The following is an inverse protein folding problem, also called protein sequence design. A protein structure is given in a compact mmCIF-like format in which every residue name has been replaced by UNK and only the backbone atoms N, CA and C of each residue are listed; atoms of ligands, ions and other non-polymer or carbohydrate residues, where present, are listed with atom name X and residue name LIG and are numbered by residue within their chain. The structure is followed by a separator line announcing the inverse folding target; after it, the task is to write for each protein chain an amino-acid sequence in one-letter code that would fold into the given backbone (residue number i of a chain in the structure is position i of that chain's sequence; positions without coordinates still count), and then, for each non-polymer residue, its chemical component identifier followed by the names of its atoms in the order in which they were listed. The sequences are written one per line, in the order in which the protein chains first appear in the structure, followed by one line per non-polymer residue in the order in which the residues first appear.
data_IF_693258665951
#
_entry.id   IF_693258665951
#
_cell.length_a   1.000
_cell.length_b   1.000
_cell.length_c   1.000
_cell.angle_alpha   90.00
_cell.angle_beta   90.00
_cell.angle_gamma   90.00
#
_symmetry.space_group_name_H-M   'P 1'
#
loop_
_entity.id
_entity.type
_entity.pdbx_description
1 polymer ?
#
# COMPACT_ATOMS: atom_id res chain seq x y z
N UNK A 1 5.96 0.68 -30.01
CA UNK A 1 7.64 0.22 -30.55
C UNK A 1 7.25 -0.40 -31.79
N UNK A 2 6.64 -1.76 -31.77
CA UNK A 2 6.40 -3.29 -32.61
C UNK A 2 5.54 -2.41 -33.89
N UNK A 3 5.11 -1.29 -33.71
CA UNK A 3 4.06 -0.98 -34.72
C UNK A 3 4.84 -0.44 -35.78
N UNK A 4 5.88 0.98 -34.89
CA UNK A 4 6.63 1.90 -35.99
C UNK A 4 7.62 1.15 -36.48
N UNK A 5 8.23 0.39 -36.21
CA UNK A 5 8.85 -0.82 -37.10
C UNK A 5 8.20 -1.51 -37.76
N UNK A 6 6.94 -2.42 -37.71
CA UNK A 6 6.32 -2.51 -38.67
C UNK A 6 6.12 -1.77 -39.47
N UNK A 7 5.74 -0.29 -39.70
CA UNK A 7 5.33 0.74 -40.36
C UNK A 7 6.53 0.58 -41.55
N UNK A 8 8.01 0.76 -41.17
CA UNK A 8 9.13 1.19 -41.27
C UNK A 8 9.52 0.02 -42.42
N UNK A 9 9.55 -1.32 -41.98
CA UNK A 9 9.83 -2.58 -42.68
C UNK A 9 8.81 -2.69 -44.32
N UNK A 10 7.14 -2.15 -43.91
CA UNK A 10 5.98 -2.79 -45.15
C UNK A 10 6.64 -1.06 -46.07
N UNK A 11 7.19 -0.10 -45.53
CA UNK A 11 7.72 1.36 -46.48
C UNK A 11 9.06 0.92 -47.32
N UNK A 12 9.55 0.19 -46.54
CA UNK A 12 11.29 -0.35 -47.27
C UNK A 12 10.50 -1.33 -48.52
N UNK A 13 9.56 -2.41 -48.16
CA UNK A 13 9.17 -3.43 -49.04
C UNK A 13 7.98 -2.61 -50.10
N UNK A 14 7.80 -1.92 -49.54
CA UNK A 14 6.76 -1.18 -50.54
C UNK A 14 5.36 -1.80 -50.81
N UNK A 15 4.78 -2.42 -49.86
CA UNK A 15 3.54 -3.41 -49.76
C UNK A 15 2.46 -2.25 -48.95
N UNK A 16 1.57 -1.27 -49.82
CA UNK A 16 1.27 -0.50 -49.95
C UNK A 16 -0.12 -1.10 -48.87
N UNK A 17 -0.68 -1.89 -48.92
CA UNK A 17 -1.97 -3.00 -48.38
C UNK A 17 -1.54 -3.16 -46.97
N UNK A 18 -0.50 -3.53 -46.42
CA UNK A 18 0.09 -3.62 -44.89
C UNK A 18 0.86 -2.45 -44.28
N UNK A 19 1.32 -1.52 -45.37
CA UNK A 19 1.81 -0.20 -44.74
C UNK A 19 0.82 0.33 -44.16
N UNK A 20 -0.53 0.55 -45.02
CA UNK A 20 -2.04 0.93 -45.07
C UNK A 20 -2.77 0.48 -43.33
N UNK A 21 -2.81 -0.62 -43.20
CA UNK A 21 -3.31 -1.39 -42.69
C UNK A 21 -2.51 -1.11 -41.12
N UNK A 22 -1.19 -1.01 -41.09
CA UNK A 22 -0.36 -0.72 -39.94
C UNK A 22 -0.33 1.09 -39.41
N UNK A 23 -0.56 1.42 -40.57
CA UNK A 23 -0.51 3.13 -40.22
C UNK A 23 -2.43 3.14 -39.99
N UNK A 24 -3.37 2.59 -40.03
CA UNK A 24 -4.39 2.84 -38.97
C UNK A 24 -4.46 2.07 -38.20
N UNK A 25 -3.75 1.25 -37.55
CA UNK A 25 -3.30 0.73 -36.43
C UNK A 25 -2.58 1.27 -35.83
N UNK A 26 -1.63 2.35 -36.35
CA UNK A 26 -1.24 2.93 -35.29
C UNK A 26 -2.01 4.35 -34.87
N UNK A 27 -2.51 4.58 -35.45
CA UNK A 27 -3.22 5.88 -35.47
C UNK A 27 -4.38 4.98 -34.41
N UNK A 28 -5.34 4.45 -34.49
CA UNK A 28 -6.31 3.65 -33.60
C UNK A 28 -5.43 3.37 -32.20
N UNK A 29 -4.47 3.19 -31.99
CA UNK A 29 -3.49 2.57 -31.08
C UNK A 29 -3.01 4.11 -30.44
N UNK A 30 -2.73 5.47 -31.22
CA UNK A 30 -2.40 6.76 -30.46
C UNK A 30 -3.98 7.34 -29.83
N UNK A 31 -4.96 7.10 -30.52
CA UNK A 31 -6.58 7.63 -30.06
C UNK A 31 -6.56 7.31 -28.94
N UNK A 32 -6.79 5.87 -28.46
CA UNK A 32 -6.94 4.88 -27.32
C UNK A 32 -5.61 5.53 -26.36
N UNK A 33 -4.76 5.88 -26.53
CA UNK A 33 -3.92 6.38 -25.56
C UNK A 33 -4.05 7.94 -25.09
N UNK A 34 -4.76 8.52 -26.07
CA UNK A 34 -4.79 9.63 -25.89
C UNK A 34 -6.23 9.95 -25.06
N UNK A 35 -6.97 9.19 -24.99
CA UNK A 35 -7.98 8.90 -24.56
C UNK A 35 -8.02 8.68 -23.02
N UNK A 36 -7.39 7.70 -23.39
CA UNK A 36 -6.69 7.01 -21.59
C UNK A 36 -6.32 7.76 -21.24
N UNK A 37 -5.11 8.57 -21.64
CA UNK A 37 -4.32 9.63 -20.49
C UNK A 37 -4.91 10.91 -20.28
N UNK A 38 -6.16 11.43 -21.36
CA UNK A 38 -6.45 12.56 -21.05
C UNK A 38 -5.57 13.56 -21.01
N UNK A 39 -4.80 13.16 -22.05
CA UNK A 39 -3.84 14.18 -22.39
C UNK A 39 -2.30 14.47 -21.36
N UNK A 40 -2.27 13.90 -20.48
CA UNK A 40 -1.67 13.74 -19.25
C UNK A 40 -0.35 12.87 -19.88
N UNK A 41 0.73 13.65 -19.70
CA UNK A 41 2.33 12.85 -20.20
C UNK A 41 2.64 12.17 -19.23
N UNK A 42 3.09 10.83 -19.20
CA UNK A 42 3.70 10.26 -17.79
C UNK A 42 5.15 9.97 -18.23
N UNK A 43 6.02 10.48 -17.62
CA UNK A 43 7.70 10.58 -17.56
C UNK A 43 8.44 10.13 -16.74
N UNK A 44 9.45 8.90 -16.49
CA UNK A 44 9.54 8.31 -16.10
C UNK A 44 11.38 8.08 -16.30
N UNK A 45 12.06 8.05 -15.05
CA UNK A 45 13.39 8.04 -15.29
C UNK A 45 14.09 6.52 -15.85
N UNK A 46 13.12 5.77 -16.45
CA UNK A 46 13.14 4.61 -16.48
C UNK A 46 12.03 3.72 -18.06
N UNK A 47 11.94 2.47 -18.09
CA UNK A 47 11.16 1.79 -19.23
C UNK A 47 9.48 1.76 -18.31
N UNK A 48 8.54 2.30 -19.14
CA UNK A 48 7.14 1.74 -18.54
C UNK A 48 7.55 -0.16 -18.50
N UNK A 49 7.94 -0.63 -19.50
CA UNK A 49 7.81 -2.05 -18.93
C UNK A 49 8.41 -2.73 -17.87
N UNK A 50 9.61 -2.01 -17.52
CA UNK A 50 10.36 -1.95 -16.20
C UNK A 50 9.41 -1.51 -14.94
N UNK A 51 9.07 -0.67 -15.22
CA UNK A 51 8.57 -0.41 -13.77
C UNK A 51 6.96 -1.30 -13.36
N UNK A 52 6.18 -1.80 -14.97
CA UNK A 52 5.36 -3.34 -14.92
C UNK A 52 5.62 -4.27 -14.73
N UNK A 53 7.32 -4.61 -14.70
CA UNK A 53 7.71 -5.63 -14.32
C UNK A 53 8.41 -5.74 -12.60
N UNK A 54 8.82 -4.66 -12.00
CA UNK A 54 8.87 -4.48 -10.57
C UNK A 54 6.99 -4.69 -9.96
N UNK A 55 6.47 -3.99 -10.55
CA UNK A 55 5.02 -4.44 -10.30
C UNK A 55 4.43 -5.24 -10.10
N UNK A 56 4.59 -6.30 -11.03
CA UNK A 56 4.31 -7.69 -11.39
C UNK A 56 4.85 -8.57 -10.27
N UNK A 57 6.50 -8.06 -9.82
CA UNK A 57 7.22 -9.22 -8.95
C UNK A 57 6.84 -8.79 -7.54
N UNK A 58 6.11 -7.37 -7.16
CA UNK A 58 5.48 -6.84 -5.72
C UNK A 58 6.83 -5.94 -5.22
N UNK A 59 7.91 -5.19 -6.40
CA UNK A 59 9.13 -4.57 -6.16
C UNK A 59 8.53 -2.84 -6.40
N UNK A 60 7.00 -2.48 -6.61
CA UNK A 60 6.61 -1.63 -7.34
C UNK A 60 4.99 -1.32 -6.65
N UNK A 61 4.82 -0.22 -6.03
CA UNK A 61 4.11 0.05 -5.24
C UNK A 61 2.99 1.00 -6.03
N UNK A 62 1.63 0.80 -6.32
CA UNK A 62 0.96 1.55 -6.88
C UNK A 62 -0.65 1.85 -6.36
N UNK A 63 -0.52 2.96 -5.51
CA UNK A 63 -1.60 3.17 -4.83
C UNK A 63 -2.72 4.50 -5.56
N UNK A 64 -3.82 4.47 -4.92
CA UNK A 64 -4.92 5.84 -4.60
C UNK A 64 -6.04 5.95 -3.96
N UNK A 65 -5.66 6.87 -3.17
CA UNK A 65 -6.96 7.37 -1.96
C UNK A 65 -7.40 8.32 -2.50
N UNK A 66 -9.05 7.98 -2.59
CA UNK A 66 -9.63 9.21 -2.60
C UNK A 66 -9.89 9.97 -1.53
N UNK A 67 -10.41 11.66 -1.44
CA UNK A 67 -10.61 12.25 -0.54
C UNK A 67 -11.45 11.51 0.66
N UNK A 68 -13.02 11.18 0.76
CA UNK A 68 -13.16 10.65 1.74
C UNK A 68 -12.87 9.07 1.87
N UNK A 69 -11.93 8.80 2.98
CA UNK A 69 -11.24 7.91 3.35
C UNK A 69 -11.57 7.63 4.83
N UNK A 70 -12.40 6.24 5.00
CA UNK A 70 -12.98 6.05 6.04
C UNK A 70 -12.25 4.80 6.36
N UNK A 71 -11.28 4.57 7.56
CA UNK A 71 -10.71 3.06 7.65
C UNK A 71 -11.75 2.37 8.54
N UNK A 72 -11.69 1.27 7.71
CA UNK A 72 -12.79 -0.11 8.08
C UNK A 72 -11.88 -1.19 8.14
N UNK A 73 -11.66 -2.57 8.98
CA UNK A 73 -10.80 -3.72 9.15
C UNK A 73 -11.92 -4.73 9.28
N UNK A 74 -11.96 -5.50 8.82
CA UNK A 74 -13.18 -7.12 9.14
C UNK A 74 -12.39 -7.13 10.52
N UNK A 75 -13.32 -7.26 11.69
CA UNK A 75 -12.98 -7.88 12.82
C UNK A 75 -13.21 -9.56 12.65
N UNK A 76 -12.21 -10.18 13.25
CA UNK A 76 -11.93 -11.79 12.89
C UNK A 76 -12.61 -12.29 14.06
N UNK A 77 -13.44 -13.46 13.48
CA UNK A 77 -14.33 -14.43 14.29
C UNK A 77 -13.80 -15.85 14.59
N UNK A 78 -12.37 -15.98 13.78
CA UNK A 78 -11.43 -17.24 14.13
C UNK A 78 -10.14 -16.62 13.68
N UNK A 79 -9.14 -17.49 13.99
CA UNK A 79 -8.18 -17.46 13.53
C UNK A 79 -7.60 -17.91 12.47
N UNK A 80 -7.22 -17.34 11.30
CA UNK A 80 -6.90 -17.49 9.72
C UNK A 80 -5.84 -17.27 9.16
N UNK A 81 -5.17 -17.93 8.41
CA UNK A 81 -3.66 -17.43 7.70
C UNK A 81 -4.31 -16.30 6.55
N UNK A 82 -3.41 -15.11 7.42
CA UNK A 82 -3.76 -14.07 5.68
C UNK A 82 -2.64 -14.16 4.58
N UNK A 83 -3.22 -13.90 3.54
CA UNK A 83 -2.35 -14.58 2.32
C UNK A 83 -2.56 -13.02 1.64
N UNK A 84 -1.55 -12.34 1.93
CA UNK A 84 -1.15 -11.49 1.51
C UNK A 84 -0.56 -11.63 -0.32
N UNK A 85 -0.83 -10.73 -1.07
CA UNK A 85 -0.12 -10.54 -2.44
C UNK A 85 1.02 -9.98 -2.86
N UNK A 86 1.28 -10.60 -3.57
CA UNK A 86 2.85 -9.74 -4.47
C UNK A 86 2.70 -8.40 -4.67
N UNK A 87 1.37 -8.29 -5.52
CA UNK A 87 0.71 -6.81 -5.75
C UNK A 87 -0.16 -6.77 -6.09
N UNK A 88 -1.05 -5.53 -5.59
CA UNK A 88 -2.06 -4.91 -5.41
C UNK A 88 -2.60 -4.22 -6.47
N UNK A 89 -4.08 -3.95 -7.19
CA UNK A 89 -4.13 -3.15 -7.99
C UNK A 89 -4.69 -1.98 -7.54
N UNK A 90 -4.78 -0.85 -8.08
CA UNK A 90 -5.18 0.41 -7.34
C UNK A 90 -6.24 0.68 -6.75
N UNK A 91 -7.19 -0.14 -7.06
CA UNK A 91 -8.52 -0.25 -6.90
C UNK A 91 -8.86 -1.27 -5.44
N UNK A 92 -7.76 -1.75 -5.37
CA UNK A 92 -8.28 -3.10 -4.23
C UNK A 92 -7.58 -2.65 -2.98
N UNK A 93 -8.14 -2.66 -1.83
CA UNK A 93 -7.93 -2.12 -0.14
C UNK A 93 -7.40 -3.47 0.55
N UNK A 94 -6.39 -3.79 0.49
CA UNK A 94 -5.75 -4.75 1.66
C UNK A 94 -5.86 -4.36 3.07
N UNK A 95 -6.15 -3.12 2.82
CA UNK A 95 -6.36 -2.43 4.39
C UNK A 95 -7.49 -3.49 5.42
N UNK A 96 -8.77 -3.82 4.65
CA UNK A 96 -9.78 -4.48 4.99
C UNK A 96 -9.52 -5.41 6.27
N UNK A 97 -8.16 -6.16 5.38
CA UNK A 97 -7.84 -7.50 6.44
C UNK A 97 -6.88 -7.13 7.73
N UNK A 98 -6.91 -5.78 8.17
CA UNK A 98 -5.74 -5.83 8.79
C UNK A 98 -5.59 -6.22 10.09
N UNK A 99 -6.58 -6.24 10.37
CA UNK A 99 -6.82 -6.85 12.11
C UNK A 99 -6.87 -8.74 12.15
N UNK A 100 -7.24 -8.70 10.81
CA UNK A 100 -6.83 -10.17 10.56
C UNK A 100 -5.40 -10.33 10.58
N UNK A 101 -4.85 -9.54 9.39
CA UNK A 101 -3.46 -9.99 9.68
C UNK A 101 -2.63 -9.88 10.85
N UNK A 102 -2.88 -8.82 11.84
CA UNK A 102 -2.28 -8.29 13.15
C UNK A 102 -2.62 -9.80 13.80
N UNK A 103 -3.82 -10.79 14.27
CA UNK A 103 -3.98 -11.89 14.90
C UNK A 103 -3.62 -13.00 14.11
N UNK A 104 -3.18 -13.00 12.87
CA UNK A 104 -2.34 -13.85 12.12
C UNK A 104 -0.73 -14.08 12.72
N UNK A 105 -0.51 -12.62 12.72
CA UNK A 105 0.97 -12.36 13.29
C UNK A 105 1.18 -12.97 14.81
N UNK A 106 0.14 -12.61 15.86
CA UNK A 106 0.12 -13.09 17.42
C UNK A 106 -0.04 -14.39 16.95
N UNK A 107 -0.66 -15.44 16.80
CA UNK A 107 -0.83 -16.07 16.38
C UNK A 107 0.48 -16.68 15.97
N UNK A 108 0.77 -16.16 14.91
CA UNK A 108 2.32 -17.11 14.67
C UNK A 108 3.78 -17.03 15.00
N UNK A 109 3.69 -15.92 16.08
CA UNK A 109 4.21 -15.68 17.02
C UNK A 109 4.25 -16.24 18.61
N UNK A 110 2.85 -16.41 19.04
CA UNK A 110 3.00 -17.71 20.12
C UNK A 110 3.22 -19.55 19.64
N UNK A 111 2.79 -19.89 18.65
CA UNK A 111 3.26 -21.13 17.89
C UNK A 111 5.00 -20.86 17.74
N UNK A 112 5.25 -19.53 17.27
CA UNK A 112 6.67 -20.15 17.10
C UNK A 112 7.77 -20.24 18.54
N UNK A 113 7.16 -19.87 19.76
CA UNK A 113 7.33 -19.56 21.02
C UNK A 113 7.42 -21.27 21.22
N UNK A 114 6.12 -21.76 21.32
CA UNK A 114 5.62 -22.90 21.45
C UNK A 114 6.40 -24.58 21.10
N UNK A 115 6.84 -23.67 19.47
CA UNK A 115 7.84 -24.49 18.53
C UNK A 115 9.10 -24.23 18.74
N UNK A 116 9.94 -23.50 19.79
CA UNK A 116 11.55 -23.16 19.74
C UNK A 116 11.64 -22.47 18.89
N UNK A 117 10.76 -21.99 17.65
CA UNK A 117 11.66 -20.66 16.55
C UNK A 117 12.07 -19.43 17.07
N UNK A 118 12.57 -19.15 18.07
CA UNK A 118 12.91 -18.30 19.12
C UNK A 118 13.26 -16.92 17.75
N UNK A 119 14.05 -16.77 16.63
CA UNK A 119 14.34 -15.82 15.73
C UNK A 119 12.72 -15.63 14.91
N UNK A 120 12.15 -16.51 14.59
CA UNK A 120 10.89 -15.89 14.22
C UNK A 120 9.95 -14.95 14.66
N UNK A 121 9.62 -15.72 16.25
CA UNK A 121 9.22 -15.04 17.52
C UNK A 121 9.32 -13.40 17.70
N UNK A 122 10.43 -13.75 17.89
CA UNK A 122 11.28 -12.16 18.22
C UNK A 122 11.32 -11.28 16.99
N UNK A 123 11.79 -11.72 15.35
CA UNK A 123 11.37 -10.86 14.35
C UNK A 123 9.83 -10.02 14.44
N UNK A 124 8.60 -11.33 14.76
CA UNK A 124 6.99 -10.81 15.00
C UNK A 124 7.16 -9.96 16.00
N UNK A 125 8.29 -10.19 17.62
CA UNK A 125 8.06 -9.15 18.55
C UNK A 125 8.58 -7.84 17.77
N UNK A 126 9.67 -7.32 17.50
CA UNK A 126 10.40 -6.45 16.87
C UNK A 126 9.09 -5.76 15.74
N UNK A 127 8.56 -6.22 14.92
CA UNK A 127 7.52 -5.72 14.06
C UNK A 127 6.42 -5.09 14.73
N UNK A 128 5.96 -5.93 16.07
CA UNK A 128 4.57 -5.41 16.86
C UNK A 128 5.33 -3.68 17.37
N UNK A 129 6.67 -3.85 18.15
CA UNK A 129 7.32 -2.91 18.75
C UNK A 129 7.18 -1.40 17.82
N UNK A 130 8.10 -1.77 16.41
CA UNK A 130 7.80 -0.93 15.66
C UNK A 130 6.39 -0.34 15.06
N UNK A 131 5.51 -0.88 15.00
CA UNK A 131 4.17 -0.84 14.57
C UNK A 131 3.37 0.28 16.09
N UNK A 132 3.62 -0.21 16.93
CA UNK A 132 3.80 1.05 18.32
C UNK A 132 3.96 1.95 18.37
N UNK A 133 5.43 1.94 17.90
CA UNK A 133 5.86 3.06 17.83
C UNK A 133 5.66 4.36 16.94
N UNK A 134 4.79 3.31 15.57
CA UNK A 134 4.26 4.18 14.44
C UNK A 134 3.14 4.99 14.80
N UNK A 135 2.24 4.15 15.82
CA UNK A 135 1.32 4.78 16.50
C UNK A 135 1.29 5.89 17.29
N UNK A 136 2.02 5.90 18.10
CA UNK A 136 2.71 6.78 19.04
C UNK A 136 2.93 8.10 18.03
N UNK A 137 3.98 8.19 16.95
CA UNK A 137 3.62 9.56 15.92
C UNK A 137 2.55 9.54 15.09
N UNK A 138 1.79 8.72 15.09
CA UNK A 138 0.75 9.25 14.24
C UNK A 138 -0.11 10.60 15.31
N UNK A 139 -0.55 9.81 16.91
CA UNK A 139 -1.12 9.72 17.18
C UNK A 139 -0.29 11.24 18.13
N UNK A 140 0.68 11.80 18.26
CA UNK A 140 1.93 12.50 18.49
C UNK A 140 1.65 12.16 20.26
N UNK A 141 1.46 11.05 20.77
CA UNK A 141 1.50 10.52 22.24
C UNK A 141 2.50 9.11 22.54
N UNK A 142 3.48 9.27 23.26
CA UNK A 142 4.49 8.40 23.54
C UNK A 142 3.10 7.51 24.70
N UNK A 143 2.41 7.80 25.44
CA UNK A 143 1.49 6.85 26.13
C UNK A 143 0.99 5.83 25.02
N UNK A 144 0.82 5.79 24.24
CA UNK A 144 0.25 4.68 23.18
C UNK A 144 0.69 3.69 23.24
N UNK A 145 -0.14 2.76 23.51
CA UNK A 145 -0.01 1.02 23.54
C UNK A 145 -1.12 0.53 22.56
N UNK A 146 -0.47 -0.47 22.23
CA UNK A 146 -1.42 -1.51 21.18
C UNK A 146 -1.53 -2.63 22.06
N UNK A 147 -2.59 -2.63 22.40
CA UNK A 147 -3.40 -4.02 23.81
C UNK A 147 -3.71 -5.24 22.71
N UNK A 148 -3.22 -6.79 22.56
CA UNK A 148 -4.12 -7.56 22.73
C UNK A 148 -4.59 -8.15 23.58
N UNK A 149 -6.16 -8.85 23.79
CA UNK A 149 -6.75 -9.43 24.03
C UNK A 149 -7.44 -11.39 23.60
N UNK A 150 -6.22 -12.02 24.10
CA UNK A 150 -6.77 -13.10 23.83
C UNK A 150 -7.71 -13.89 23.98
N UNK A 151 -8.70 -13.39 25.02
CA UNK A 151 -9.74 -14.33 24.89
C UNK A 151 -11.06 -13.83 24.14
N UNK A 152 -10.85 -12.65 23.57
CA UNK A 152 -11.89 -11.87 22.55
C UNK A 152 -10.95 -12.09 21.16
N UNK A 153 -9.89 -11.89 20.92
CA UNK A 153 -9.40 -11.82 19.72
C UNK A 153 -9.19 -10.15 19.45
N UNK A 154 -9.40 -9.44 20.33
CA UNK A 154 -9.20 -7.83 20.18
C UNK A 154 -8.10 -7.17 20.27
N UNK A 155 -8.15 -6.57 18.93
CA UNK A 155 -6.65 -5.31 19.09
C UNK A 155 -7.57 -3.95 19.99
N UNK A 156 -6.66 -3.20 20.72
CA UNK A 156 -7.05 -2.06 21.35
C UNK A 156 -5.94 -0.83 21.45
N UNK A 157 -5.90 0.42 21.14
CA UNK A 157 -5.26 1.40 21.39
C UNK A 157 -5.34 1.78 22.71
N UNK A 158 -4.46 2.03 24.01
CA UNK A 158 -4.67 2.51 24.78
C UNK A 158 -3.74 3.96 25.17
N UNK A 159 -4.31 4.64 25.44
CA UNK A 159 -3.67 6.10 25.76
C UNK A 159 -3.87 7.30 27.25
N UNK A 160 -3.16 7.44 27.67
CA UNK A 160 -3.02 8.43 28.96
C UNK A 160 -4.09 8.86 28.92
N UNK A 161 -5.46 8.76 29.90
CA UNK A 161 -6.61 9.91 29.89
C UNK A 161 -7.58 9.60 28.98
N UNK A 162 -7.70 8.30 28.35
CA UNK A 162 -8.77 7.85 27.36
C UNK A 162 -8.96 6.75 27.89
N UNK A 163 -10.62 6.27 27.55
CA UNK A 163 -10.46 5.30 27.35
C UNK A 163 -9.93 4.14 26.18
N UNK A 164 -10.17 2.90 26.10
CA UNK A 164 -9.40 2.14 24.85
C UNK A 164 -10.78 2.16 23.88
N UNK A 165 -9.89 1.98 22.87
CA UNK A 165 -10.34 2.25 21.48
C UNK A 165 -9.97 1.02 20.39
N UNK A 166 -11.00 0.78 19.60
CA UNK A 166 -10.45 -0.32 18.92
C UNK A 166 -10.02 0.83 17.53
N UNK A 167 -9.79 -0.04 16.28
CA UNK A 167 -9.34 0.70 15.06
C UNK A 167 -10.63 1.01 14.29
N UNK A 168 -11.65 0.80 14.80
CA UNK A 168 -12.34 0.98 13.52
C UNK A 168 -13.79 2.20 14.28
N UNK A 169 -13.09 2.55 15.46
CA UNK A 169 -13.48 3.93 16.54
C UNK A 169 -13.26 4.70 16.41
N UNK A 170 -11.92 5.36 15.55
CA UNK A 170 -11.24 6.35 15.42
C UNK A 170 -11.94 7.55 15.24
N UNK A 171 -11.86 8.93 15.33
CA UNK A 171 -11.65 10.12 14.80
C UNK A 171 -11.13 10.28 13.60
N UNK A 172 -12.24 10.81 12.59
CA UNK A 172 -12.36 10.73 11.00
C UNK A 172 -10.51 11.36 10.72
N UNK A 173 -10.19 12.00 11.72
CA UNK A 173 -8.91 12.29 11.22
C UNK A 173 -7.72 11.30 11.16
N UNK A 174 -7.78 10.61 12.64
CA UNK A 174 -7.11 9.48 12.90
C UNK A 174 -7.16 8.19 11.44
N UNK A 175 -8.50 7.70 11.62
CA UNK A 175 -8.97 7.07 10.91
C UNK A 175 -8.61 7.14 9.09
N UNK A 176 -8.89 8.35 8.80
CA UNK A 176 -7.89 8.96 7.21
C UNK A 176 -6.17 8.50 6.99
N UNK A 177 -5.47 8.87 7.99
CA UNK A 177 -4.21 8.58 7.98
C UNK A 177 -3.79 6.94 7.93
N UNK A 178 -4.63 6.42 9.19
CA UNK A 178 -4.16 4.62 9.27
C UNK A 178 -4.87 3.95 8.02
N UNK A 179 -5.92 4.58 7.62
CA UNK A 179 -6.41 4.23 5.69
C UNK A 179 -5.32 4.11 5.12
N UNK A 180 -4.24 5.12 4.78
CA UNK A 180 -3.32 5.01 3.92
C UNK A 180 -1.83 4.58 4.35
N UNK A 181 -1.43 4.69 5.61
CA UNK A 181 -0.54 3.99 6.36
C UNK A 181 -1.07 2.53 6.20
N UNK A 182 -1.75 1.64 7.12
CA UNK A 182 -2.39 0.53 6.86
C UNK A 182 -1.88 -0.25 5.56
N UNK A 183 -2.79 0.43 4.50
CA UNK A 183 -3.06 0.27 3.22
C UNK A 183 -1.59 -0.21 2.61
N UNK A 184 -0.46 0.62 2.51
CA UNK A 184 0.81 0.31 2.40
C UNK A 184 1.66 -0.30 2.62
N UNK A 185 1.04 -0.51 4.55
CA UNK A 185 1.92 -1.74 5.14
C UNK A 185 1.37 -2.91 4.53
N UNK A 186 0.29 -3.14 3.92
CA UNK A 186 0.06 -4.56 3.75
C UNK A 186 0.29 -4.68 2.31
N UNK A 187 0.54 -3.87 1.44
CA UNK A 187 1.00 -3.82 -0.39
C UNK A 187 2.52 -3.77 -0.18
N UNK A 188 3.42 -3.57 0.99
CA UNK A 188 4.45 -3.89 0.75
C UNK A 188 5.42 -5.22 1.75
N UNK A 189 3.97 -5.71 2.42
CA UNK A 189 4.62 -6.88 3.54
C UNK A 189 5.16 -7.79 3.26
N UNK A 190 4.43 -8.36 2.29
CA UNK A 190 4.83 -9.95 1.61
C UNK A 190 6.17 -9.80 1.29
N UNK A 191 6.84 -8.75 0.54
CA UNK A 191 8.11 -8.89 -0.03
C UNK A 191 9.04 -8.29 0.77
N UNK A 192 8.82 -7.60 1.91
CA UNK A 192 9.40 -7.18 3.19
C UNK A 192 9.69 -8.35 4.49
N UNK A 193 8.88 -9.24 4.30
CA UNK A 193 9.17 -10.61 5.62
C UNK A 193 9.50 -10.38 6.93
N UNK A 194 8.23 -9.11 6.93
CA UNK A 194 8.14 -8.48 8.21
C UNK A 194 9.31 -7.94 8.86
N UNK A 195 10.03 -7.05 8.09
CA UNK A 195 11.31 -6.71 8.35
C UNK A 195 10.73 -5.07 9.29
N UNK A 196 9.59 -4.86 8.56
CA UNK A 196 9.20 -2.98 9.16
C UNK A 196 9.94 -2.36 8.29
N UNK A 197 10.42 -2.22 7.13
CA UNK A 197 11.76 -1.75 6.43
C UNK A 197 10.52 -1.36 5.24
N UNK A 198 9.97 0.04 4.97
CA UNK A 198 9.09 0.18 3.88
C UNK A 198 9.69 0.82 2.87
N UNK A 199 11.15 0.10 2.20
CA UNK A 199 11.77 0.59 1.16
C UNK A 199 11.26 0.47 -0.16
N UNK A 200 10.30 0.28 -0.40
CA UNK A 200 9.85 -0.34 -1.81
C UNK A 200 9.57 0.99 -2.38
N UNK A 201 9.88 0.71 -3.86
CA UNK A 201 9.88 1.93 -4.57
C UNK A 201 8.43 2.16 -4.91
N UNK A 202 7.63 3.55 -5.07
CA UNK A 202 5.96 3.07 -5.47
C UNK A 202 5.82 4.59 -6.29
N UNK A 203 4.43 4.73 -6.77
CA UNK A 203 3.90 6.04 -6.68
C UNK A 203 2.23 5.85 -6.10
N UNK A 204 2.43 7.15 -5.30
CA UNK A 204 1.01 6.43 -4.24
C UNK A 204 -0.17 8.29 -5.08
N UNK A 205 -1.10 8.67 -5.28
CA UNK A 205 -1.27 9.48 -5.43
C UNK A 205 -2.70 9.12 -4.19
N UNK A 206 -2.64 10.48 -3.70
CA UNK A 206 -3.84 11.09 -2.71
C UNK A 206 -4.90 12.10 -2.85
N UNK A 207 -5.95 11.97 -2.60
CA UNK A 207 -6.87 13.44 -3.22
C UNK A 207 -6.97 13.55 -2.08
N UNK A 208 -6.64 15.55 -1.71
CA UNK A 208 -7.16 16.33 -1.25
C UNK A 208 -6.75 15.08 0.94
N UNK A 209 -5.66 15.58 0.50
CA UNK A 209 -4.55 14.80 1.77
C UNK A 209 -5.07 15.11 2.82
N UNK A 210 -5.58 16.58 3.05
CA UNK A 210 -5.57 17.32 4.50
C UNK A 210 -7.44 17.34 5.01
N UNK A 211 -8.02 16.72 3.83
CA UNK A 211 -9.59 16.27 4.96
C UNK A 211 -9.74 15.52 5.58
N UNK A 212 -10.62 15.92 6.62
CA UNK A 212 -10.58 15.58 7.97
C UNK A 212 -9.33 15.62 8.83
N UNK A 213 -8.69 16.16 8.26
CA UNK A 213 -7.25 16.20 9.24
C UNK A 213 -7.44 17.84 10.20
N UNK A 214 -7.13 17.62 11.23
CA UNK A 214 -6.94 18.76 12.04
C UNK A 214 -5.56 19.55 11.78
N UNK A 215 -5.44 20.55 11.97
CA UNK A 215 -4.31 21.34 12.13
C UNK A 215 -2.92 20.92 11.82
N UNK A 216 -2.48 20.42 13.43
CA UNK A 216 -1.71 19.73 13.41
C UNK A 216 -1.14 18.73 13.14
N UNK A 217 -2.11 17.34 12.55
CA UNK A 217 -1.83 16.42 11.11
C UNK A 217 -1.59 17.02 10.25
N UNK A 218 -2.69 18.07 9.59
CA UNK A 218 -2.15 18.76 8.16
C UNK A 218 -0.64 18.85 7.69
N UNK A 219 -0.21 19.23 8.95
CA UNK A 219 1.41 19.89 9.10
C UNK A 219 2.36 18.77 8.87
N UNK A 220 2.12 18.10 9.88
CA UNK A 220 2.84 16.79 9.98
C UNK A 220 2.82 14.94 8.90
N UNK A 221 1.18 14.82 8.68
CA UNK A 221 1.13 14.42 7.37
C UNK A 221 2.24 13.82 6.29
N UNK A 222 3.06 14.89 5.99
CA UNK A 222 3.84 14.67 4.38
C UNK A 222 5.24 14.00 5.30
N UNK A 223 5.22 14.54 6.17
CA UNK A 223 6.66 14.34 6.83
C UNK A 223 6.77 12.67 6.91
N UNK A 224 5.57 12.65 7.92
CA UNK A 224 5.14 11.33 8.42
C UNK A 224 5.35 10.21 7.43
N UNK A 225 4.50 10.21 6.20
CA UNK A 225 4.53 9.40 5.05
C UNK A 225 5.53 9.33 4.32
N UNK A 226 6.49 10.58 3.99
CA UNK A 226 7.87 10.30 3.55
C UNK A 226 8.96 9.74 4.27
N UNK A 227 8.88 9.81 5.83
CA UNK A 227 10.01 9.07 6.36
C UNK A 227 9.48 7.07 6.43
N UNK A 228 7.99 7.05 6.79
CA UNK A 228 7.61 6.03 6.87
C UNK A 228 8.11 4.91 5.33
N UNK A 229 7.62 5.58 4.59
CA UNK A 229 7.69 5.57 3.38
C UNK A 229 8.82 6.03 2.44
N UNK A 230 10.18 5.97 2.63
CA UNK A 230 11.12 6.86 2.04
C UNK A 230 11.24 6.75 0.59
N UNK A 231 10.95 5.77 -0.41
CA UNK A 231 11.06 5.35 -1.29
C UNK A 231 9.70 5.67 -2.14
N UNK A 232 8.81 6.26 -1.97
CA UNK A 232 7.46 6.42 -2.17
C UNK A 232 6.95 7.62 -2.82
N UNK A 233 6.71 8.01 -4.19
CA UNK A 233 6.20 9.41 -4.47
C UNK A 233 5.01 9.48 -4.65
N UNK A 234 4.80 10.59 -3.31
CA UNK A 234 3.28 11.51 -3.24
C UNK A 234 2.89 12.29 -4.03
#
# INVERSE_FOLDING_TARGET
KTTKKGIQYYREKQDERSLKQSESSLEYWVEQYQKSTAGIWLNFNTSFTEIRKQFEAGNFVVAYYKADRIFTSVQPKHVEKVQLKSGYAINEMPRTEFIKYLLDLKMTQALAISGGKTDKAHTIAIWFEKFEQLLKQIFDDESVKLVFDEETFQFSIEMDGREPFDFNTLSSGYAAILDIVVDLILRMERQLNRSFDFAISGIVLIDEIETHLHLELQKNIMKLLTTVFPNIQF
#
